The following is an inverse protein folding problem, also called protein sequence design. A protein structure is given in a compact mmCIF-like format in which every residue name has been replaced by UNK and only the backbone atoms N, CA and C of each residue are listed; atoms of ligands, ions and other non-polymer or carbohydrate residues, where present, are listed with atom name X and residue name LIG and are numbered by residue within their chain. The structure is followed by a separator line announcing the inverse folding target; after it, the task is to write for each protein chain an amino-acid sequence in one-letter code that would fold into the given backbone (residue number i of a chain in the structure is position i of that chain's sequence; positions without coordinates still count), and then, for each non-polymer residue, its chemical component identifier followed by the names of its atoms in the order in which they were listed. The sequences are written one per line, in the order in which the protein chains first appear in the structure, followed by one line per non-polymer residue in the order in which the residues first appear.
data_IF_734065277000
#
_entry.id   IF_734065277000
#
_cell.length_a   1.000
_cell.length_b   1.000
_cell.length_c   1.000
_cell.angle_alpha   90.00
_cell.angle_beta   90.00
_cell.angle_gamma   90.00
#
_symmetry.space_group_name_H-M   'P 1'
#
loop_
_entity.id
_entity.type
_entity.pdbx_description
1 polymer ?
#
# COMPACT_ATOMS: atom_id res chain seq x y z
N UNK A 1 57.49 13.02 11.87
CA UNK A 1 56.90 13.89 11.03
C UNK A 1 55.66 13.72 9.37
N UNK A 2 55.63 12.52 9.18
CA UNK A 2 54.32 11.95 8.63
C UNK A 2 53.41 11.39 10.16
N UNK A 3 54.01 11.07 10.69
CA UNK A 3 52.67 11.16 12.10
C UNK A 3 52.19 12.03 12.59
N UNK A 4 52.75 13.28 12.23
CA UNK A 4 51.93 14.14 12.74
C UNK A 4 51.01 14.34 12.07
N UNK A 5 51.36 14.64 10.09
CA UNK A 5 49.96 14.80 9.89
C UNK A 5 49.22 13.76 9.72
N UNK A 6 49.21 12.36 10.15
CA UNK A 6 48.00 11.48 10.62
C UNK A 6 47.49 11.08 11.74
N UNK A 7 48.21 12.49 12.41
CA UNK A 7 47.44 12.62 14.12
C UNK A 7 46.57 13.86 13.63
N UNK A 8 47.07 14.77 12.44
CA UNK A 8 46.41 15.89 12.47
C UNK A 8 44.72 15.51 11.84
N UNK A 9 45.36 14.73 11.10
CA UNK A 9 44.20 14.33 9.75
C UNK A 9 43.07 13.78 10.84
N UNK A 10 43.17 12.94 12.21
CA UNK A 10 42.31 12.00 13.28
C UNK A 10 42.01 13.38 14.06
N UNK A 11 42.90 14.24 14.47
CA UNK A 11 42.44 15.58 15.19
C UNK A 11 41.30 16.70 14.19
N UNK A 12 41.76 16.49 13.03
CA UNK A 12 40.61 17.72 12.53
C UNK A 12 39.28 16.98 12.43
N UNK A 13 38.87 15.48 12.92
CA UNK A 13 37.37 15.25 13.03
C UNK A 13 36.83 15.01 11.82
N UNK A 14 35.19 14.94 11.65
CA UNK A 14 34.75 14.83 10.72
C UNK A 14 34.82 15.94 10.03
N UNK A 15 33.99 15.79 8.80
CA UNK A 15 34.51 16.73 7.61
C UNK A 15 33.33 17.84 8.18
N UNK A 16 33.61 19.64 7.71
CA UNK A 16 32.61 20.50 8.59
C UNK A 16 31.02 20.14 7.63
N UNK A 17 31.01 19.70 6.51
CA UNK A 17 29.62 19.13 6.03
C UNK A 17 29.45 18.19 5.98
N UNK A 18 29.90 16.71 7.30
CA UNK A 18 29.49 15.89 7.08
C UNK A 18 28.48 16.37 8.99
N UNK A 19 27.81 15.71 9.49
CA UNK A 19 27.05 15.72 10.13
C UNK A 19 27.46 15.01 11.98
N UNK A 20 27.51 16.00 12.78
CA UNK A 20 28.08 15.27 14.45
C UNK A 20 27.12 13.71 14.64
N UNK A 21 27.25 13.52 15.38
CA UNK A 21 27.29 12.34 15.98
C UNK A 21 25.53 12.18 16.51
N UNK A 22 25.75 13.74 16.96
CA UNK A 22 24.17 13.83 17.73
C UNK A 22 23.45 14.41 16.82
N UNK A 23 24.21 14.75 15.69
CA UNK A 23 23.24 15.66 14.38
C UNK A 23 22.57 14.33 13.68
N UNK A 24 23.37 13.44 13.81
CA UNK A 24 22.78 11.67 13.04
C UNK A 24 21.57 11.19 13.55
N UNK A 25 21.74 11.36 15.15
CA UNK A 25 20.69 10.86 15.96
C UNK A 25 19.46 11.58 15.63
N UNK A 26 19.82 12.92 15.62
CA UNK A 26 18.43 13.77 15.83
C UNK A 26 17.76 13.29 13.73
N UNK A 27 18.20 13.24 12.67
CA UNK A 27 18.31 13.25 11.27
C UNK A 27 17.51 11.56 11.63
N UNK A 28 17.93 10.80 12.17
CA UNK A 28 17.31 9.66 11.91
C UNK A 28 16.01 9.15 12.70
N UNK A 29 16.03 10.21 13.65
CA UNK A 29 14.65 10.22 14.85
C UNK A 29 13.55 11.19 13.67
N UNK A 30 13.99 12.27 12.72
CA UNK A 30 12.99 13.09 11.92
C UNK A 30 12.56 11.88 11.13
N UNK A 31 13.42 11.23 10.01
CA UNK A 31 13.67 9.99 9.27
C UNK A 31 12.26 8.91 9.82
N UNK A 32 12.76 8.43 10.90
CA UNK A 32 11.42 7.50 11.68
C UNK A 32 9.72 8.21 11.93
N UNK A 33 10.22 9.55 12.44
CA UNK A 33 9.01 10.21 12.35
C UNK A 33 7.90 10.49 11.19
N UNK A 34 8.74 10.58 9.80
CA UNK A 34 8.46 11.15 8.62
C UNK A 34 7.44 9.95 8.33
N UNK A 35 8.35 8.66 8.30
CA UNK A 35 8.16 7.25 8.27
C UNK A 35 6.78 6.60 9.00
N UNK A 36 6.87 7.09 10.32
CA UNK A 36 5.46 6.78 10.65
C UNK A 36 4.40 7.59 10.16
N UNK A 37 4.22 8.83 10.20
CA UNK A 37 3.03 9.72 9.39
C UNK A 37 2.91 8.98 8.26
N UNK A 38 4.23 9.13 7.31
CA UNK A 38 2.84 8.55 6.19
C UNK A 38 2.20 7.23 6.15
N UNK A 39 2.77 6.01 7.31
CA UNK A 39 2.16 4.99 7.23
C UNK A 39 1.17 4.76 8.14
N UNK A 40 0.74 6.05 8.66
CA UNK A 40 -0.26 6.46 9.82
C UNK A 40 -1.41 7.05 8.44
N UNK A 41 -0.74 7.99 7.72
CA UNK A 41 -2.06 8.29 6.29
C UNK A 41 -1.96 7.41 5.78
N UNK A 42 -1.18 6.26 5.30
CA UNK A 42 -1.52 5.46 4.38
C UNK A 42 -3.03 4.23 5.02
N UNK A 43 -2.96 4.07 5.86
CA UNK A 43 -3.79 3.31 7.16
C UNK A 43 -4.88 4.32 6.84
N UNK A 44 -4.53 5.43 7.66
CA UNK A 44 -6.24 6.56 6.92
C UNK A 44 -6.63 6.29 5.88
N UNK A 45 -6.11 6.14 4.44
CA UNK A 45 -6.61 6.57 3.46
C UNK A 45 -7.24 4.88 3.19
N UNK A 46 -6.50 3.81 3.52
CA UNK A 46 -7.05 2.69 3.37
C UNK A 46 -8.64 2.20 3.82
N UNK A 47 -8.54 2.94 5.72
CA UNK A 47 -10.02 2.77 6.13
C UNK A 47 -11.16 3.20 5.30
N UNK A 48 -10.45 4.69 4.79
CA UNK A 48 -11.41 5.55 3.87
C UNK A 48 -11.79 4.86 2.82
N UNK A 49 -11.23 3.78 2.13
CA UNK A 49 -11.39 3.47 1.27
C UNK A 49 -12.22 1.72 1.34
N UNK A 50 -12.06 1.54 2.53
CA UNK A 50 -12.66 0.08 2.45
C UNK A 50 -14.24 0.97 2.97
N UNK A 51 -14.73 2.13 3.71
CA UNK A 51 -15.48 2.25 3.98
C UNK A 51 -16.39 2.56 2.61
N UNK A 52 -15.52 3.40 1.58
CA UNK A 52 -16.58 3.40 0.39
C UNK A 52 -16.77 2.22 0.11
N UNK A 53 -15.94 1.17 -0.18
CA UNK A 53 -16.27 -0.14 -0.69
C UNK A 53 -17.84 -0.82 0.13
N UNK A 54 -17.67 -0.73 1.71
CA UNK A 54 -18.90 -1.12 2.13
C UNK A 54 -20.18 -0.35 1.64
N UNK A 55 -19.88 1.11 1.53
CA UNK A 55 -21.04 1.75 1.31
C UNK A 55 -21.33 2.21 -0.10
N UNK A 56 -20.63 1.06 -0.62
CA UNK A 56 -21.00 0.91 -2.40
C UNK A 56 -20.65 2.19 -2.85
N UNK A 57 -20.13 3.42 -2.57
CA UNK A 57 -19.73 4.56 -3.50
C UNK A 57 -18.22 4.00 -4.04
N UNK A 58 -17.73 3.18 -4.18
CA UNK A 58 -16.23 2.88 -4.80
C UNK A 58 -16.86 1.07 -5.30
N UNK A 59 -16.58 1.47 -6.61
CA UNK A 59 -16.38 0.12 -7.30
C UNK A 59 -15.76 -1.61 -6.51
N UNK A 60 -16.65 -2.67 -5.98
CA UNK A 60 -15.48 -3.35 -5.65
C UNK A 60 -14.61 -4.18 -6.14
N UNK A 61 -14.15 -4.08 -7.61
CA UNK A 61 -12.79 -4.37 -8.26
C UNK A 61 -11.70 -3.09 -7.94
N UNK A 62 -12.44 -2.16 -8.48
CA UNK A 62 -11.81 -0.80 -8.30
C UNK A 62 -11.08 -0.77 -6.83
N UNK A 63 -11.93 -0.61 -5.50
CA UNK A 63 -11.39 -0.68 -4.39
C UNK A 63 -10.74 -1.85 -3.96
N UNK A 64 -10.75 -2.63 -4.19
CA UNK A 64 -10.01 -4.17 -4.34
C UNK A 64 -8.65 -3.67 -4.78
N UNK A 65 -8.34 -3.31 -5.76
CA UNK A 65 -7.30 -2.97 -6.62
C UNK A 65 -6.45 -1.67 -5.92
N UNK A 66 -7.46 -0.63 -5.46
CA UNK A 66 -6.83 0.19 -3.89
C UNK A 66 -6.39 0.07 -2.34
N UNK A 67 -6.57 -1.44 -2.36
CA UNK A 67 -6.30 -1.57 -1.22
C UNK A 67 -5.42 -3.43 -1.76
N UNK A 68 -4.80 -3.70 -2.93
CA UNK A 68 -3.86 -4.61 -3.16
C UNK A 68 -2.89 -4.65 -2.33
N UNK A 69 -2.39 -3.43 -1.74
CA UNK A 69 -0.83 -3.49 -0.79
C UNK A 69 -1.15 -3.91 0.57
N UNK A 70 -2.53 -3.94 1.24
CA UNK A 70 -2.74 -3.81 2.80
C UNK A 70 -2.39 -5.08 3.20
N UNK A 71 -2.54 -6.17 2.67
CA UNK A 71 -2.19 -7.42 3.55
C UNK A 71 -0.65 -7.43 4.01
N UNK A 72 0.26 -6.83 3.57
CA UNK A 72 1.70 -6.51 3.83
C UNK A 72 1.92 -5.58 5.06
N UNK A 73 0.96 -5.18 5.85
CA UNK A 73 0.94 -4.41 6.83
C UNK A 73 0.00 -4.80 7.97
N UNK A 74 -0.84 -5.57 7.69
CA UNK A 74 -1.06 -6.46 8.68
C UNK A 74 -0.47 -8.19 9.28
N UNK A 75 -0.59 -8.73 10.36
CA UNK A 75 -0.20 -9.85 10.89
C UNK A 75 -0.23 -10.47 10.14
N UNK A 76 0.78 -11.83 10.28
CA UNK A 76 0.86 -13.03 9.55
C UNK A 76 -0.57 -13.72 10.09
N UNK A 77 -1.24 -13.35 10.82
CA UNK A 77 -2.47 -14.27 11.74
C UNK A 77 -3.54 -13.36 10.82
N UNK A 78 -3.53 -12.57 10.68
CA UNK A 78 -4.92 -11.19 10.18
C UNK A 78 -4.26 -11.27 8.07
N UNK A 79 -3.34 -11.54 7.87
CA UNK A 79 -3.12 -11.50 6.46
C UNK A 79 -3.66 -12.26 5.50
N UNK A 80 -4.20 -13.55 5.43
CA UNK A 80 -5.13 -13.86 5.19
C UNK A 80 -6.29 -14.01 4.86
N UNK A 81 -6.99 -12.81 5.82
CA UNK A 81 -8.39 -12.57 5.50
C UNK A 81 -8.41 -11.19 4.82
N UNK A 82 -7.46 -10.53 4.44
CA UNK A 82 -7.14 -9.22 3.56
C UNK A 82 -6.27 -9.61 2.65
N UNK A 83 -6.07 -11.05 1.96
CA UNK A 83 -5.27 -11.13 0.77
C UNK A 83 -6.38 -11.24 -0.40
N UNK A 84 -7.48 -11.28 -0.15
CA UNK A 84 -8.74 -11.43 -1.08
C UNK A 84 -8.68 -10.00 -2.33
N UNK A 85 -7.96 -9.32 -1.91
CA UNK A 85 -7.75 -7.55 -2.48
C UNK A 85 -6.91 -7.87 -3.48
N UNK A 86 -5.68 -8.36 -3.07
CA UNK A 86 -4.26 -8.59 -4.25
C UNK A 86 -4.72 -10.04 -5.34
N UNK A 87 -5.32 -10.81 -4.80
CA UNK A 87 -5.78 -11.46 -5.04
C UNK A 87 -7.47 -11.11 -6.31
N UNK A 88 -8.07 -10.46 -6.26
CA UNK A 88 -8.67 -10.14 -7.50
C UNK A 88 -8.21 -9.11 -8.09
N UNK A 89 -7.17 -8.40 -7.32
CA UNK A 89 -6.15 -6.94 -8.66
C UNK A 89 -5.70 -8.40 -9.51
N UNK A 90 -5.11 -9.52 -9.34
CA UNK A 90 -4.75 -10.57 -10.06
C UNK A 90 -5.14 -11.14 -11.31
N UNK A 91 -6.39 -11.58 -10.38
CA UNK A 91 -7.86 -12.17 -11.19
C UNK A 91 -8.80 -11.32 -12.43
N UNK A 92 -8.16 -9.70 -12.22
CA UNK A 92 -8.92 -9.03 -13.31
C UNK A 92 -7.70 -8.35 -14.33
N UNK A 93 -6.57 -8.64 -13.86
CA UNK A 93 -5.48 -7.81 -14.39
C UNK A 93 -5.71 -8.40 -16.06
N UNK A 94 -6.01 -9.22 -17.16
CA UNK A 94 -6.54 -9.47 -17.91
C UNK A 94 -7.30 -9.17 -18.59
N UNK A 95 -8.49 -8.33 -17.92
CA UNK A 95 -9.77 -7.87 -18.30
C UNK A 95 -9.60 -6.71 -19.18
N UNK A 96 -10.38 -6.74 -20.46
CA UNK A 96 -9.87 -4.89 -21.16
C UNK A 96 -10.50 -3.66 -20.52
N UNK A 97 -9.31 -2.89 -20.38
CA UNK A 97 -10.00 -1.31 -19.63
C UNK A 97 -9.46 -0.57 -20.48
N UNK A 98 -10.45 0.56 -19.93
CA UNK A 98 -9.73 2.11 -20.82
C UNK A 98 -9.53 1.61 -22.37
N UNK A 99 -8.77 1.97 -23.29
CA UNK A 99 -8.81 2.33 -24.40
C UNK A 99 -8.37 0.85 -25.15
N UNK A 100 -7.98 -0.10 -24.49
CA UNK A 100 -7.58 -1.41 -25.07
C UNK A 100 -9.43 -1.92 -25.48
N UNK A 101 -10.31 -1.44 -25.14
CA UNK A 101 -11.88 -1.87 -24.74
C UNK A 101 -12.07 -1.89 -26.50
N UNK A 102 -11.72 -0.56 -26.99
CA UNK A 102 -11.88 -0.61 -28.28
C UNK A 102 -11.88 -1.58 -29.41
N UNK A 103 -10.54 -1.90 -29.11
CA UNK A 103 -9.52 -3.03 -30.22
C UNK A 103 -10.46 -4.66 -29.63
N UNK A 104 -11.60 -4.84 -28.42
CA UNK A 104 -12.18 -6.11 -28.12
C UNK A 104 -13.41 -5.96 -29.33
N UNK A 105 -13.72 -7.25 -30.21
CA UNK A 105 -15.01 -7.62 -30.63
C UNK A 105 -15.94 -7.21 -29.27
N UNK A 106 -17.20 -6.47 -29.75
CA UNK A 106 -18.45 -6.21 -28.99
C UNK A 106 -18.76 -7.73 -28.26
N UNK A 107 -18.86 -9.00 -28.51
CA UNK A 107 -19.42 -10.31 -27.87
C UNK A 107 -18.48 -10.64 -27.01
N UNK A 108 -17.01 -10.15 -27.77
CA UNK A 108 -16.09 -10.78 -26.63
C UNK A 108 -15.51 -9.79 -25.10
N UNK A 109 -16.34 -8.72 -25.36
CA UNK A 109 -15.83 -7.59 -24.55
C UNK A 109 -17.43 -7.59 -23.54
N UNK A 110 -18.38 -8.18 -24.18
CA UNK A 110 -19.24 -8.80 -23.02
C UNK A 110 -19.51 -9.46 -22.16
N UNK A 111 -18.72 -10.79 -22.66
CA UNK A 111 -18.37 -11.71 -21.96
C UNK A 111 -17.83 -11.12 -21.18
N UNK A 112 -16.62 -10.78 -21.30
CA UNK A 112 -15.74 -10.34 -20.20
C UNK A 112 -15.95 -9.64 -18.98
N UNK A 113 -17.29 -8.45 -19.66
CA UNK A 113 -18.04 -7.69 -18.84
C UNK A 113 -18.46 -8.95 -17.84
N UNK A 114 -19.46 -9.22 -18.37
CA UNK A 114 -20.32 -9.92 -17.53
C UNK A 114 -19.76 -11.32 -16.46
N UNK A 115 -18.01 -11.85 -16.87
CA UNK A 115 -17.07 -12.61 -16.25
C UNK A 115 -16.82 -11.49 -14.94
N UNK A 116 -16.50 -10.46 -14.93
CA UNK A 116 -16.23 -9.25 -14.08
C UNK A 116 -17.24 -9.06 -13.29
N UNK A 117 -18.76 -9.18 -13.70
CA UNK A 117 -19.09 -8.47 -12.68
C UNK A 117 -19.67 -9.96 -11.60
N UNK A 118 -19.83 -10.83 -12.28
CA UNK A 118 -19.74 -12.27 -11.39
C UNK A 118 -19.09 -12.62 -10.44
N UNK A 119 -17.69 -11.82 -10.74
CA UNK A 119 -16.25 -11.90 -10.07
C UNK A 119 -16.69 -11.31 -9.16
N UNK A 120 -16.90 -10.23 -8.93
CA UNK A 120 -17.54 -8.98 -7.98
C UNK A 120 -18.57 -9.34 -7.03
N UNK A 121 -19.30 -9.76 -7.69
CA UNK A 121 -20.39 -10.26 -6.65
C UNK A 121 -19.75 -12.22 -5.77
N UNK A 122 -19.51 -12.98 -6.29
CA UNK A 122 -18.85 -14.32 -6.00
C UNK A 122 -18.06 -13.67 -4.82
N UNK A 123 -17.36 -12.99 -4.98
CA UNK A 123 -15.71 -12.41 -4.19
C UNK A 123 -16.28 -11.40 -3.04
N UNK A 124 -18.07 -10.79 -2.64
CA UNK A 124 -18.74 -9.99 -2.14
C UNK A 124 -18.68 -10.17 -0.56
N UNK A 125 -18.64 -11.43 -0.09
CA UNK A 125 -18.62 -11.48 1.14
C UNK A 125 -17.22 -11.89 1.50
N UNK A 126 -16.18 -12.13 1.17
CA UNK A 126 -15.10 -12.09 1.30
C UNK A 126 -14.36 -10.39 1.04
N UNK A 127 -14.74 -9.89 0.46
CA UNK A 127 -14.58 -8.41 0.46
C UNK A 127 -15.41 -7.34 1.21
N UNK A 128 -16.67 -7.80 1.65
CA UNK A 128 -17.03 -7.12 2.74
C UNK A 128 -16.32 -7.34 4.75
N UNK A 129 -15.68 -8.90 4.36
CA UNK A 129 -15.07 -9.16 5.76
C UNK A 129 -13.58 -8.68 5.93
N UNK A 130 -13.19 -8.48 4.68
CA UNK A 130 -12.06 -8.04 4.73
C UNK A 130 -11.63 -6.39 5.08
N UNK A 131 -12.83 -5.30 4.15
CA UNK A 131 -12.86 -3.87 4.62
C UNK A 131 -13.43 -4.05 6.15
N UNK A 132 -14.09 -4.80 6.93
CA UNK A 132 -14.28 -5.00 8.00
C UNK A 132 -13.15 -5.04 9.08
N UNK A 133 -12.19 -5.83 8.44
CA UNK A 133 -11.48 -5.95 9.38
C UNK A 133 -10.37 -5.07 9.35
N UNK A 134 -9.93 -4.45 7.63
CA UNK A 134 -9.37 -3.22 7.54
C UNK A 134 -9.86 -1.81 8.93
N UNK A 135 -10.96 -1.41 8.86
CA UNK A 135 -11.26 -0.70 9.45
C UNK A 135 -11.62 -0.78 10.63
N UNK A 136 -11.70 -2.27 11.45
CA UNK A 136 -11.69 -2.68 12.80
C UNK A 136 -10.07 -2.49 13.40
N UNK A 137 -9.05 -2.56 12.46
CA UNK A 137 -7.52 -2.78 13.18
C UNK A 137 -7.24 -1.20 13.14
N UNK A 138 -7.37 -0.69 11.84
CA UNK A 138 -6.80 0.91 11.37
C UNK A 138 -7.51 1.50 11.84
N UNK A 139 -8.47 1.78 12.53
CA UNK A 139 -9.38 2.74 13.08
C UNK A 139 -8.80 3.38 14.78
N UNK A 140 -8.43 1.83 15.34
CA UNK A 140 -7.44 2.71 16.67
C UNK A 140 -6.41 3.25 16.41
N UNK A 141 -5.86 3.48 15.26
CA UNK A 141 -4.60 3.84 15.20
C UNK A 141 -4.46 5.30 15.24
#
# INVERSE_FOLDING_TARGET
MVFQTIVDNRQAGPSPDAPEFDQLGAILKDFRAARNREATEAKRDGVSIARSIIARSTGVLEGAKQLAWVDREFSPEDRPSVAVFARLTDAVRDYPEGSVRKHWASDALAQKDAERAQLALDSWPDIERACRLVIDRWTAV
#
